data_IF_227991424251
#
_entry.id   IF_227991424251
#
_cell.length_a   1.000
_cell.length_b   1.000
_cell.length_c   1.000
_cell.angle_alpha   90.00
_cell.angle_beta   90.00
_cell.angle_gamma   90.00
#
_symmetry.space_group_name_H-M   'P 1'
#
loop_
_entity.id
_entity.type
_entity.pdbx_description
1 polymer ?
#
# COMPACT_ATOMS: atom_id res chain seq x y z
N UNK A 1 -2.56 3.58 7.47
CA UNK A 1 -2.14 4.29 6.04
C UNK A 1 -3.39 4.58 5.07
N UNK A 2 -3.95 4.92 4.66
CA UNK A 2 -5.37 4.96 3.42
C UNK A 2 -4.19 5.12 2.07
N UNK A 3 -5.57 4.09 1.03
CA UNK A 3 -4.99 4.02 -0.30
C UNK A 3 -4.67 5.70 -1.05
N UNK A 4 -5.06 6.78 -0.69
CA UNK A 4 -4.77 8.07 -1.07
C UNK A 4 -3.22 8.33 -0.60
N UNK A 5 -2.96 7.92 0.53
CA UNK A 5 -2.24 8.51 0.96
C UNK A 5 -0.80 7.44 0.78
N UNK A 6 -0.85 6.29 0.29
CA UNK A 6 0.01 5.15 -0.16
C UNK A 6 0.29 5.95 -2.16
N UNK A 7 -0.71 6.42 -2.38
CA UNK A 7 -0.19 6.76 -4.09
C UNK A 7 0.39 8.20 -3.95
N UNK A 8 0.72 8.72 -2.83
CA UNK A 8 1.14 9.83 -2.76
C UNK A 8 2.82 9.33 -3.05
N UNK A 9 2.65 8.28 -2.40
CA UNK A 9 4.26 7.64 -2.19
C UNK A 9 4.91 6.86 -3.90
N UNK A 10 4.02 6.13 -3.76
CA UNK A 10 3.96 5.29 -5.05
C UNK A 10 2.89 5.12 -5.88
N UNK A 11 2.98 4.66 -7.13
CA UNK A 11 1.65 3.94 -8.07
C UNK A 11 1.39 2.88 -7.54
N UNK A 12 -0.22 2.58 -7.72
CA UNK A 12 -0.36 1.32 -7.34
C UNK A 12 0.08 -0.03 -7.71
N UNK A 13 0.40 -0.08 -8.87
CA UNK A 13 1.50 -0.85 -9.78
C UNK A 13 2.98 -0.85 -9.22
N UNK A 14 3.41 0.11 -8.69
CA UNK A 14 4.69 -0.27 -7.92
C UNK A 14 4.41 -0.75 -6.67
N UNK A 15 3.37 -0.61 -5.67
CA UNK A 15 2.99 -1.40 -4.58
C UNK A 15 2.69 -2.95 -4.65
N UNK A 16 1.83 -3.18 -6.20
CA UNK A 16 1.82 -4.22 -6.29
C UNK A 16 3.27 -5.44 -6.50
N UNK A 17 4.47 -4.75 -7.42
CA UNK A 17 5.66 -5.18 -7.53
C UNK A 17 6.36 -5.28 -5.74
N UNK A 18 6.17 -4.94 -5.17
CA UNK A 18 6.85 -4.67 -3.92
C UNK A 18 6.16 -5.49 -2.81
N UNK A 19 4.61 -5.87 -2.91
CA UNK A 19 3.75 -6.57 -1.90
C UNK A 19 3.84 -8.31 -2.55
N UNK A 20 4.32 -8.15 -3.90
CA UNK A 20 4.19 -9.29 -4.67
C UNK A 20 2.76 -9.66 -5.06
N UNK A 21 1.57 -8.97 -5.14
CA UNK A 21 0.34 -8.91 -5.62
C UNK A 21 -0.17 -8.62 -6.88
N UNK A 22 -0.78 -9.42 -6.79
CA UNK A 22 -1.79 -9.40 -8.55
C UNK A 22 -2.50 -8.30 -8.70
N UNK A 23 -2.63 -7.58 -9.94
CA UNK A 23 -3.65 -6.18 -10.28
C UNK A 23 -5.03 -6.55 -9.50
N UNK A 24 -5.45 -7.38 -9.89
CA UNK A 24 -6.56 -7.70 -9.36
C UNK A 24 -7.14 -7.45 -7.36
N UNK A 25 -6.37 -7.76 -7.36
CA UNK A 25 -5.86 -7.64 -5.50
C UNK A 25 -6.09 -5.79 -5.04
N UNK A 26 -5.49 -5.40 -6.11
CA UNK A 26 -5.33 -3.88 -6.24
C UNK A 26 -6.75 -3.40 -6.66
N UNK A 27 -7.05 -4.05 -7.46
CA UNK A 27 -8.70 -3.63 -7.74
C UNK A 27 -9.71 -3.45 -6.47
N UNK A 28 -9.70 -4.47 -5.84
CA UNK A 28 -10.18 -5.11 -4.47
C UNK A 28 -10.11 -4.31 -3.35
N UNK A 29 -8.92 -3.73 -3.17
CA UNK A 29 -8.49 -2.24 -2.29
C UNK A 29 -9.16 -1.10 -2.83
N UNK A 30 -8.61 -0.81 -4.04
CA UNK A 30 -9.76 0.29 -4.43
C UNK A 30 -11.28 0.46 -4.67
N UNK A 31 -11.72 -0.80 -4.38
CA UNK A 31 -12.72 -0.66 -4.68
C UNK A 31 -13.54 -0.51 -2.83
N UNK A 32 -12.78 -1.19 -2.31
CA UNK A 32 -12.87 -0.76 -0.41
C UNK A 32 -12.85 0.62 0.02
N UNK A 33 -11.73 1.38 -0.85
CA UNK A 33 -10.66 1.97 -0.44
C UNK A 33 -10.08 1.95 0.46
N UNK A 34 -9.93 1.05 0.91
CA UNK A 34 -8.67 0.60 2.00
C UNK A 34 -7.79 -0.20 1.43
N UNK A 35 -6.69 -0.59 2.19
CA UNK A 35 -5.70 -1.55 2.20
C UNK A 35 -5.87 -2.48 3.70
N UNK A 36 -5.81 -4.50 3.06
CA UNK A 36 -6.17 -5.20 3.97
C UNK A 36 -4.85 -4.85 5.19
N UNK A 37 -5.17 -5.38 6.61
CA UNK A 37 -4.27 -4.66 7.97
C UNK A 37 -3.00 -5.69 7.05
N UNK A 38 -3.14 -6.70 6.75
CA UNK A 38 -1.76 -7.63 6.49
C UNK A 38 -0.86 -7.03 5.74
N UNK A 39 -1.75 -6.56 4.54
CA UNK A 39 -0.70 -6.07 3.60
C UNK A 39 0.09 -4.67 4.04
N UNK A 40 -0.67 -3.83 4.74
CA UNK A 40 -0.12 -2.60 5.50
C UNK A 40 0.69 -3.13 6.35
N UNK A 41 1.16 -4.26 7.04
CA UNK A 41 2.02 -4.45 7.81
C UNK A 41 3.43 -5.01 6.74
N UNK A 42 2.84 -5.47 6.09
CA UNK A 42 3.98 -6.38 5.21
C UNK A 42 4.81 -4.61 4.48
N UNK A 43 3.69 -3.73 4.09
CA UNK A 43 4.57 -2.60 3.16
C UNK A 43 5.16 -2.01 4.11
N UNK A 44 5.01 -1.67 5.80
CA UNK A 44 5.49 -1.48 6.68
C UNK A 44 7.15 -1.95 6.89
N UNK A 45 7.07 -3.23 6.74
CA UNK A 45 8.28 -3.54 6.96
C UNK A 45 8.90 -3.29 5.52
N UNK A 46 8.21 -3.27 4.66
CA UNK A 46 9.33 -3.46 3.09
C UNK A 46 9.29 -2.04 3.03
N UNK A 47 8.74 -0.39 3.57
CA UNK A 47 8.95 0.60 3.03
C UNK A 47 8.81 1.36 4.51
N UNK A 48 9.40 1.32 5.36
CA UNK A 48 9.14 1.97 6.94
C UNK A 48 9.40 3.23 6.74
N UNK A 49 9.79 4.07 6.01
CA UNK A 49 10.15 5.10 5.44
C UNK A 49 8.88 6.18 4.77
N UNK A 50 8.03 4.96 4.30
CA UNK A 50 6.65 5.46 4.12
C UNK A 50 5.42 5.77 5.33
N UNK A 51 6.13 5.24 6.47
CA UNK A 51 4.82 5.64 7.90
C UNK A 51 5.54 6.26 8.91
N UNK A 52 6.82 6.98 8.49
CA UNK A 52 7.33 7.16 9.13
C UNK A 52 6.56 8.97 9.36
N UNK A 53 6.39 9.23 10.61
CA UNK A 53 5.90 10.62 10.77
C UNK A 53 6.51 11.61 11.18
N UNK A 54 6.33 12.53 10.65
CA UNK A 54 7.28 13.84 10.42
C UNK A 54 7.19 14.35 12.02
N UNK A 55 8.25 14.41 12.51
CA UNK A 55 8.68 14.47 14.08
C UNK A 55 8.36 15.92 14.68
#
# INVERSE_FOLDING_TARGET
MTLEELKKHATLYEVAKILGVTPPALYKWQKKGEIPPLRLYQLKELKPEWFKEPA
#
